data_IF_106820071273
#
_entry.id   IF_106820071273
#
_cell.length_a   1.000
_cell.length_b   1.000
_cell.length_c   1.000
_cell.angle_alpha   90.00
_cell.angle_beta   90.00
_cell.angle_gamma   90.00
#
_symmetry.space_group_name_H-M   'P 1'
#
loop_
_entity.id
_entity.type
_entity.pdbx_description
1 polymer ?
#
# COMPACT_ATOMS: atom_id res chain seq x y z
N UNK A 1 -21.17 -5.38 8.22
CA UNK A 1 -20.13 -5.77 8.87
C UNK A 1 -18.72 -5.18 8.89
N UNK A 2 -18.45 -4.10 9.42
CA UNK A 2 -16.96 -3.87 8.87
C UNK A 2 -16.11 -5.02 8.63
N UNK A 3 -15.56 -5.10 7.19
CA UNK A 3 -14.47 -6.16 7.26
C UNK A 3 -13.08 -6.20 7.97
N UNK A 4 -12.65 -4.89 8.22
CA UNK A 4 -11.73 -5.02 9.55
C UNK A 4 -11.59 -5.68 11.11
N UNK A 5 -13.08 -5.68 11.34
CA UNK A 5 -13.59 -6.39 12.73
C UNK A 5 -13.28 -7.96 12.46
N UNK A 6 -13.27 -8.06 11.12
CA UNK A 6 -13.37 -9.81 10.72
C UNK A 6 -12.12 -9.99 10.35
N UNK A 7 -10.85 -9.29 10.19
CA UNK A 7 -9.42 -9.79 10.01
C UNK A 7 -9.12 -10.43 11.26
N UNK A 8 -8.26 -11.20 11.00
CA UNK A 8 -7.84 -12.22 12.08
C UNK A 8 -6.49 -11.73 12.50
N UNK A 9 -6.46 -10.83 12.54
CA UNK A 9 -5.28 -9.77 13.27
C UNK A 9 -4.92 -9.46 14.21
N UNK A 10 -4.03 -9.55 15.67
CA UNK A 10 -4.03 -9.85 16.71
C UNK A 10 -4.06 -8.28 17.19
N UNK A 11 -3.12 -7.49 16.69
CA UNK A 11 -2.83 -5.98 16.85
C UNK A 11 -2.37 -4.84 15.60
N UNK A 12 -3.35 -3.97 16.04
CA UNK A 12 -3.28 -2.12 14.79
C UNK A 12 -2.41 -1.71 15.82
N UNK A 13 -1.15 -1.08 15.42
CA UNK A 13 -0.75 0.37 15.90
C UNK A 13 -0.97 1.07 15.31
N UNK A 14 -1.05 2.28 16.08
CA UNK A 14 -1.48 3.43 15.72
C UNK A 14 -0.11 4.16 15.86
N UNK A 15 0.29 4.90 14.81
CA UNK A 15 1.52 6.12 14.12
C UNK A 15 1.13 7.26 13.77
N UNK A 16 1.77 8.23 13.97
CA UNK A 16 2.00 9.90 13.39
C UNK A 16 2.40 10.09 12.02
N UNK A 17 3.70 8.97 12.28
CA UNK A 17 4.84 9.19 11.09
C UNK A 17 4.74 7.64 10.31
N UNK A 18 4.96 7.96 9.02
CA UNK A 18 4.60 7.18 8.03
C UNK A 18 5.91 7.36 6.95
N UNK A 19 6.96 6.66 6.77
CA UNK A 19 7.75 7.36 5.19
C UNK A 19 7.99 6.07 4.61
N UNK A 20 8.28 6.00 3.35
CA UNK A 20 8.78 5.21 2.09
C UNK A 20 9.91 6.06 1.32
N UNK A 21 11.23 5.42 1.73
CA UNK A 21 12.55 5.80 1.49
C UNK A 21 13.21 5.24 0.46
N UNK A 22 13.04 5.58 -1.05
CA UNK A 22 13.85 4.80 -2.10
C UNK A 22 15.39 4.86 -1.30
N UNK A 23 15.86 3.99 -1.08
CA UNK A 23 17.64 3.89 -1.31
C UNK A 23 18.53 3.57 -2.68
N UNK A 24 17.74 2.90 -3.11
CA UNK A 24 18.56 2.45 -4.34
C UNK A 24 17.29 2.17 -5.50
N UNK A 25 17.82 2.61 -6.68
CA UNK A 25 16.89 2.22 -8.46
C UNK A 25 17.87 1.84 -9.05
N UNK A 26 18.15 1.07 -9.31
CA UNK A 26 19.20 0.73 -10.35
C UNK A 26 18.78 -0.90 -11.25
N UNK A 27 19.40 -1.12 -12.25
CA UNK A 27 19.12 -2.44 -12.75
C UNK A 27 18.00 -3.72 -12.56
N UNK A 28 16.38 -2.46 -12.54
CA UNK A 28 15.35 -3.24 -12.34
C UNK A 28 15.32 -3.40 -11.27
N UNK A 29 15.75 -2.89 -10.17
CA UNK A 29 15.82 -3.58 -8.25
C UNK A 29 15.33 -2.07 -8.15
N UNK A 30 14.33 -2.04 -6.98
CA UNK A 30 14.27 -0.62 -6.09
C UNK A 30 14.08 -1.16 -5.17
N UNK A 31 15.40 -0.78 -3.79
CA UNK A 31 15.16 -0.73 -2.49
C UNK A 31 14.42 0.28 -1.70
N UNK A 32 13.57 -0.37 -1.52
CA UNK A 32 12.38 0.59 -0.44
C UNK A 32 12.58 0.76 0.94
N UNK A 33 12.52 1.29 1.69
CA UNK A 33 12.81 1.37 3.46
C UNK A 33 11.12 1.90 3.91
N UNK A 34 10.87 1.67 4.57
CA UNK A 34 9.36 1.50 5.42
C UNK A 34 9.66 1.92 6.58
N UNK A 35 8.97 2.76 7.32
CA UNK A 35 9.41 3.31 8.36
C UNK A 35 8.08 4.10 9.27
N UNK A 36 7.73 3.58 10.36
CA UNK A 36 7.04 4.27 11.23
C UNK A 36 7.69 4.52 12.54
N UNK A 37 7.37 4.90 13.27
CA UNK A 37 8.01 5.70 14.94
C UNK A 37 8.52 4.26 15.28
N UNK A 38 8.07 2.89 14.99
CA UNK A 38 7.80 1.50 15.89
C UNK A 38 8.82 0.94 15.49
N UNK A 39 9.00 0.53 13.65
CA UNK A 39 9.00 -0.66 13.04
C UNK A 39 9.80 0.49 11.58
N UNK A 40 10.65 -0.76 11.47
CA UNK A 40 11.26 0.01 10.13
C UNK A 40 12.05 -1.69 9.51
N UNK A 41 11.92 -1.78 8.38
CA UNK A 41 11.88 -2.93 7.57
C UNK A 41 12.26 -1.96 5.85
N UNK A 42 13.32 -2.87 5.35
CA UNK A 42 13.65 -2.64 3.59
C UNK A 42 13.35 -4.06 2.80
N UNK A 43 12.80 -3.60 1.43
CA UNK A 43 13.04 -4.93 0.53
C UNK A 43 13.50 -4.27 -0.77
N UNK A 44 13.61 -5.27 -1.50
CA UNK A 44 13.94 -5.29 -2.93
C UNK A 44 12.84 -5.54 -3.72
N UNK A 45 12.36 -4.67 -4.62
CA UNK A 45 10.68 -4.62 -5.20
C UNK A 45 11.46 -4.71 -6.76
N UNK A 46 11.31 -5.55 -7.74
CA UNK A 46 11.33 -6.08 -9.15
C UNK A 46 10.54 -4.50 -9.79
N UNK A 47 11.15 -4.11 -11.10
CA UNK A 47 10.34 -3.40 -11.96
C UNK A 47 9.33 -3.82 -13.16
N UNK A 48 9.08 -5.43 -12.86
CA UNK A 48 8.00 -5.80 -13.05
C UNK A 48 6.50 -5.30 -12.97
N UNK A 49 6.55 -5.30 -11.56
CA UNK A 49 5.65 -4.26 -11.56
C UNK A 49 6.54 -2.81 -10.52
N UNK A 50 5.72 -2.23 -10.80
CA UNK A 50 6.16 -1.00 -10.64
C UNK A 50 5.84 -0.47 -9.02
N UNK A 51 6.15 -0.77 -7.73
CA UNK A 51 6.02 -0.62 -6.83
C UNK A 51 5.51 0.74 -6.24
N UNK A 52 6.04 1.58 -7.01
CA UNK A 52 5.95 3.42 -6.39
C UNK A 52 4.16 3.31 -7.00
N UNK A 53 4.73 3.15 -8.41
CA UNK A 53 2.98 3.68 -9.64
C UNK A 53 1.72 2.78 -8.89
N UNK A 54 2.24 1.23 -8.38
CA UNK A 54 0.91 1.22 -8.00
C UNK A 54 0.31 1.33 -6.35
N UNK A 55 1.01 1.76 -5.97
CA UNK A 55 1.11 2.56 -4.54
C UNK A 55 0.14 3.76 -4.93
N UNK A 56 0.98 4.38 -5.77
CA UNK A 56 -0.10 5.86 -6.02
C UNK A 56 -1.14 5.40 -6.29
N UNK A 57 -1.13 4.64 -7.32
CA UNK A 57 -2.70 4.33 -8.05
C UNK A 57 -3.40 4.13 -6.61
N UNK A 58 -3.38 2.91 -6.11
CA UNK A 58 -4.49 2.27 -5.14
C UNK A 58 -4.55 3.40 -3.61
N UNK A 59 -3.47 4.22 -3.48
CA UNK A 59 -3.58 5.70 -2.45
C UNK A 59 -4.53 6.14 -3.26
N UNK A 60 -4.43 6.89 -4.19
CA UNK A 60 -5.63 7.80 -4.98
C UNK A 60 -6.98 7.20 -4.92
N UNK A 61 -6.87 5.87 -5.65
CA UNK A 61 -8.19 5.05 -5.18
C UNK A 61 -9.21 4.87 -4.05
N UNK A 62 -8.22 4.77 -3.14
CA UNK A 62 -8.90 4.65 -1.56
C UNK A 62 -9.07 5.92 -0.88
N UNK A 63 -8.02 6.75 -0.88
CA UNK A 63 -8.49 8.35 -0.78
C UNK A 63 -9.58 8.64 -0.77
N UNK A 64 -9.90 9.00 -2.74
CA UNK A 64 -11.00 9.65 -2.99
C UNK A 64 -12.30 9.12 -3.50
N UNK A 65 -12.10 7.62 -2.87
CA UNK A 65 -13.37 6.78 -2.78
C UNK A 65 -14.00 7.04 -4.35
N UNK A 66 -13.08 7.14 -5.41
CA UNK A 66 -13.63 7.37 -6.86
C UNK A 66 -12.37 5.96 -7.79
N UNK A 67 -13.43 5.02 -8.25
CA UNK A 67 -13.26 4.13 -9.21
C UNK A 67 -12.41 4.98 -10.40
N UNK A 68 -11.28 4.69 -10.77
CA UNK A 68 -10.39 5.08 -11.93
C UNK A 68 -10.83 4.19 -12.81
N UNK A 69 -11.40 4.79 -14.03
CA UNK A 69 -12.01 3.89 -15.18
C UNK A 69 -11.15 3.03 -15.23
N UNK A 70 -10.79 0.99 -15.34
CA UNK A 70 -9.84 0.22 -15.70
C UNK A 70 -9.08 -0.57 -14.13
N UNK A 71 -9.49 0.20 -13.02
CA UNK A 71 -8.77 -0.70 -11.80
C UNK A 71 -9.59 -1.55 -11.64
N UNK A 72 -9.31 -2.99 -11.62
CA UNK A 72 -9.84 -4.00 -11.16
C UNK A 72 -10.05 -4.62 -9.45
N UNK A 73 -8.62 -3.55 -8.95
CA UNK A 73 -8.25 -3.66 -7.85
C UNK A 73 -8.79 -3.15 -6.48
N UNK A 74 -9.80 -2.37 -6.93
CA UNK A 74 -10.42 -1.14 -5.98
C UNK A 74 -11.90 -1.76 -5.42
N UNK A 75 -12.02 -2.25 -4.37
CA UNK A 75 -13.08 -3.17 -3.64
C UNK A 75 -13.55 -2.48 -2.61
N UNK A 76 -14.82 -1.23 -2.68
CA UNK A 76 -15.71 -1.31 -1.48
C UNK A 76 -14.74 -0.23 -0.01
N UNK A 77 -13.82 0.23 -0.81
CA UNK A 77 -12.56 0.95 0.32
C UNK A 77 -11.54 0.13 0.79
N UNK A 78 -11.13 -1.16 -0.13
CA UNK A 78 -9.99 -1.63 0.04
C UNK A 78 -9.08 -1.62 -1.01
N UNK A 79 -7.98 -1.49 -1.75
CA UNK A 79 -7.02 -1.90 -2.40
C UNK A 79 -5.53 -2.89 -2.11
N UNK A 80 -5.22 -3.77 -2.84
CA UNK A 80 -4.46 -4.43 -2.64
C UNK A 80 -3.18 -4.23 -3.61
N UNK A 81 -1.77 -4.11 -3.11
CA UNK A 81 -0.77 -3.69 -4.29
C UNK A 81 0.33 -5.38 -3.95
N UNK A 82 0.61 -6.10 -4.83
CA UNK A 82 1.88 -6.55 -4.63
C UNK A 82 3.03 -6.66 -5.54
N UNK A 83 4.18 -6.68 -4.38
CA UNK A 83 5.62 -6.69 -4.50
C UNK A 83 6.46 -7.68 -4.97
N UNK A 84 7.28 -7.86 -6.55
CA UNK A 84 8.07 -9.02 -6.42
C UNK A 84 9.38 -8.55 -5.47
N UNK A 85 9.68 -9.27 -5.16
CA UNK A 85 11.27 -9.66 -4.30
C UNK A 85 12.39 -10.06 -5.52
N UNK A 86 13.54 -9.86 -5.30
CA UNK A 86 14.47 -10.68 -5.83
C UNK A 86 14.96 -12.04 -5.30
N UNK A 87 14.41 -12.80 -4.01
CA UNK A 87 14.68 -13.74 -3.57
C UNK A 87 13.33 -14.40 -4.06
N UNK A 88 12.83 -13.55 -4.84
CA UNK A 88 11.29 -15.42 -5.28
C UNK A 88 10.45 -15.03 -4.49
N UNK A 89 10.26 -13.92 -3.40
CA UNK A 89 9.29 -13.76 -2.27
C UNK A 89 8.63 -12.94 -2.79
N UNK A 90 6.89 -12.50 -1.80
CA UNK A 90 6.36 -11.37 -2.14
C UNK A 90 6.18 -10.42 -0.92
N UNK A 91 5.68 -9.61 -1.61
CA UNK A 91 5.60 -8.19 -0.31
C UNK A 91 3.73 -7.78 -0.97
N UNK A 92 2.84 -8.22 0.05
CA UNK A 92 1.71 -7.57 -0.62
C UNK A 92 0.90 -6.80 0.55
N UNK A 93 0.45 -5.73 0.06
CA UNK A 93 -0.01 -4.16 0.76
C UNK A 93 -1.28 -4.31 0.76
N UNK A 94 -2.55 -4.27 1.82
CA UNK A 94 -3.65 -4.48 1.82
C UNK A 94 -4.01 -2.71 2.70
N UNK A 95 -4.91 -1.47 1.83
CA UNK A 95 -4.97 -0.57 1.89
C UNK A 95 -6.47 -1.08 2.37
N UNK A 96 -7.25 -0.12 3.70
CA UNK A 96 -8.40 -0.04 4.21
C UNK A 96 -8.92 1.17 4.53
N UNK A 97 -9.58 1.80 4.22
CA UNK A 97 -9.96 3.48 4.84
C UNK A 97 -10.76 3.26 5.27
N UNK A 98 -10.73 3.80 6.80
CA UNK A 98 -12.06 4.39 7.76
C UNK A 98 -12.33 5.47 7.92
N UNK A 99 -13.16 6.60 7.61
CA UNK A 99 -13.22 7.72 7.96
C UNK A 99 -12.28 8.21 7.12
N UNK A 100 -11.11 9.20 8.34
CA UNK A 100 -9.81 9.86 7.89
C UNK A 100 -9.01 8.90 7.96
N UNK A 101 -8.76 7.34 8.56
CA UNK A 101 -7.74 7.04 8.91
C UNK A 101 -7.62 5.89 7.54
N UNK A 102 -6.43 5.50 6.96
CA UNK A 102 -5.68 4.42 6.41
C UNK A 102 -5.63 3.63 7.31
N UNK A 103 -5.75 1.98 6.67
CA UNK A 103 -5.17 0.83 8.09
C UNK A 103 -4.03 0.31 6.56
N UNK A 104 -3.17 -0.15 6.98
CA UNK A 104 -2.49 -0.72 6.01
C UNK A 104 -1.88 -1.85 6.83
N UNK A 105 -1.69 -2.80 5.79
CA UNK A 105 -1.28 -4.14 6.52
C UNK A 105 -0.12 -4.48 5.85
N UNK A 106 0.93 -5.11 5.71
CA UNK A 106 2.40 -5.92 4.85
C UNK A 106 2.67 -7.14 5.18
N UNK A 107 2.10 -7.55 4.44
CA UNK A 107 2.67 -9.16 4.50
C UNK A 107 3.84 -9.63 3.74
N UNK A 108 4.80 -10.29 4.28
CA UNK A 108 5.67 -11.28 3.58
C UNK A 108 5.03 -12.72 3.11
N UNK A 109 4.91 -13.32 1.87
CA UNK A 109 4.51 -14.21 1.12
C UNK A 109 3.21 -14.79 1.35
N UNK A 110 2.47 -13.92 1.48
CA UNK A 110 0.83 -13.34 1.56
C UNK A 110 0.31 -13.23 -0.37
N UNK A 111 0.11 -14.33 -0.96
CA UNK A 111 -0.11 -14.12 -2.33
C UNK A 111 -1.40 -13.00 -2.47
N UNK A 112 -1.28 -11.98 -3.55
CA UNK A 112 -2.42 -11.55 -3.84
C UNK A 112 -3.78 -11.59 -4.25
N UNK A 113 -3.99 -12.66 -4.56
CA UNK A 113 -5.23 -13.47 -5.27
C UNK A 113 -5.73 -14.09 -3.96
N UNK A 114 -4.67 -14.64 -3.00
CA UNK A 114 -5.21 -15.33 -1.42
C UNK A 114 -5.81 -14.18 -1.00
N UNK A 115 -5.49 -12.88 -0.74
CA UNK A 115 -5.96 -12.33 0.00
C UNK A 115 -7.24 -11.53 -0.52
N UNK A 116 -7.43 -11.06 -1.72
CA UNK A 116 -8.50 -11.00 -2.89
C UNK A 116 -9.59 -11.94 -2.24
N UNK A 117 -8.94 -13.69 -2.24
CA UNK A 117 -10.29 -14.53 -2.01
C UNK A 117 -10.62 -14.21 -0.28
N UNK A 118 -9.83 -14.05 0.31
CA UNK A 118 -10.21 -13.78 1.77
C UNK A 118 -10.94 -12.86 2.00
N UNK A 119 -10.37 -11.20 1.38
CA UNK A 119 -11.50 -10.36 1.32
C UNK A 119 -13.20 -10.73 1.17
N UNK A 120 -12.74 -11.50 -0.16
CA UNK A 120 -14.77 -11.65 -1.05
C UNK A 120 -15.41 -12.49 0.39
N UNK A 121 -14.90 -13.54 0.74
CA UNK A 121 -15.28 -14.37 1.96
C UNK A 121 -15.49 -13.47 3.35
N UNK A 122 -15.25 -11.75 3.63
CA UNK A 122 -15.15 -11.24 4.45
C UNK A 122 -14.51 -11.63 6.02
N UNK A 123 -13.03 -12.43 5.72
CA UNK A 123 -12.45 -13.13 6.18
C UNK A 123 -13.00 -14.40 6.91
N UNK A 124 -14.12 -14.69 6.76
CA UNK A 124 -14.84 -15.57 7.09
C UNK A 124 -14.69 -17.44 7.18
N UNK A 125 -13.99 -17.76 8.04
CA UNK A 125 -12.97 -19.32 7.59
C UNK A 125 -13.93 -20.27 7.65
N UNK A 126 -15.34 -20.37 7.77
CA UNK A 126 -16.14 -21.16 6.96
C UNK A 126 -16.65 -20.86 5.72
N UNK A 127 -16.90 -19.72 5.21
CA UNK A 127 -17.06 -19.20 4.24
C UNK A 127 -15.99 -19.22 3.01
N UNK A 128 -14.50 -19.30 3.41
CA UNK A 128 -13.36 -19.52 2.93
C UNK A 128 -13.65 -20.86 2.86
N UNK A 129 -13.13 -21.59 3.59
CA UNK A 129 -13.01 -22.95 3.42
C UNK A 129 -14.45 -23.74 2.71
N UNK A 130 -15.21 -23.00 2.50
CA UNK A 130 -16.77 -23.90 1.50
C UNK A 130 -16.23 -23.35 0.10
N UNK A 131 -15.62 -22.46 -0.06
CA UNK A 131 -15.27 -21.95 -1.37
C UNK A 131 -14.06 -22.33 -1.96
N UNK A 132 -13.06 -22.33 -0.70
CA UNK A 132 -11.33 -22.38 -1.49
C UNK A 132 -11.11 -24.41 -1.19
N UNK A 133 -12.18 -25.05 -0.45
CA UNK A 133 -12.19 -26.31 0.39
C UNK A 133 -10.57 -26.13 1.44
N UNK A 134 -9.75 -25.16 1.69
CA UNK A 134 -8.37 -24.68 2.07
C UNK A 134 -8.75 -24.38 3.49
N UNK A 135 -8.19 -24.13 4.51
CA UNK A 135 -8.13 -23.53 5.95
C UNK A 135 -7.39 -22.24 5.32
N UNK A 136 -8.26 -21.23 6.16
CA UNK A 136 -7.47 -19.77 6.46
C UNK A 136 -5.93 -19.67 7.11
N UNK A 137 -5.01 -19.00 5.86
CA UNK A 137 -3.90 -19.23 6.51
C UNK A 137 -3.50 -18.42 7.99
N UNK A 138 -2.54 -18.38 8.46
CA UNK A 138 -2.07 -17.39 9.82
C UNK A 138 -1.71 -16.23 8.82
N UNK A 139 -2.63 -15.26 8.88
CA UNK A 139 -2.20 -14.04 8.38
C UNK A 139 -1.33 -13.64 9.69
N UNK A 140 -1.25 -13.56 10.68
CA UNK A 140 -0.19 -13.29 11.71
C UNK A 140 1.07 -13.63 11.45
N UNK A 141 1.34 -14.64 10.62
CA UNK A 141 2.69 -15.58 10.48
C UNK A 141 3.84 -14.36 9.37
N UNK A 142 3.19 -14.24 8.49
CA UNK A 142 3.70 -13.25 7.36
C UNK A 142 3.57 -11.75 7.32
N UNK A 143 3.13 -11.36 8.61
CA UNK A 143 2.62 -10.30 8.93
C UNK A 143 4.07 -9.23 9.28
N UNK A 144 4.34 -8.25 8.43
CA UNK A 144 5.09 -7.46 8.84
C UNK A 144 4.98 -5.95 9.22
N UNK A 145 3.73 -5.67 9.01
CA UNK A 145 3.42 -4.43 9.44
C UNK A 145 1.53 -4.35 9.55
N UNK A 146 1.15 -3.75 10.65
CA UNK A 146 -0.43 -3.82 10.86
C UNK A 146 -0.21 -1.68 11.50
N UNK A 147 -0.73 -1.06 10.77
CA UNK A 147 -0.53 0.21 11.22
C UNK A 147 -1.95 1.06 10.79
N UNK A 148 -2.45 1.39 11.68
CA UNK A 148 -3.84 2.88 11.48
C UNK A 148 -3.10 4.65 11.39
N UNK A 149 -3.19 5.01 10.73
CA UNK A 149 -2.47 6.41 10.17
C UNK A 149 -3.46 7.31 9.58
N UNK A 150 -3.62 8.87 9.47
CA UNK A 150 -4.26 9.57 8.88
C UNK A 150 -3.73 9.17 7.41
N UNK A 151 -5.29 9.16 6.58
CA UNK A 151 -4.61 9.63 4.91
C UNK A 151 -3.79 10.40 4.68
N UNK A 152 -4.20 11.46 5.39
CA UNK A 152 -2.88 12.64 4.73
C UNK A 152 -1.90 12.25 5.04
N UNK A 153 -1.26 11.74 5.97
CA UNK A 153 -0.11 11.40 6.61
C UNK A 153 0.62 10.42 5.22
N UNK A 154 -0.17 9.15 5.03
CA UNK A 154 0.73 8.53 3.93
C UNK A 154 0.60 8.96 2.72
N UNK A 155 -0.67 10.10 1.91
CA UNK A 155 -0.69 10.70 1.04
C UNK A 155 0.98 11.61 0.41
N UNK A 156 1.20 12.50 2.19
CA UNK A 156 2.21 13.17 2.25
C UNK A 156 3.94 12.28 2.53
N UNK A 157 3.53 10.87 2.62
CA UNK A 157 4.48 10.20 2.82
C UNK A 157 5.09 10.21 1.34
N UNK A 158 4.19 9.62 0.09
CA UNK A 158 4.25 9.12 -0.93
C UNK A 158 4.57 10.51 -2.38
N UNK A 159 4.19 12.06 -1.81
CA UNK A 159 4.83 12.95 -2.33
C UNK A 159 5.94 13.37 -1.59
N UNK A 160 6.73 12.76 -0.85
CA UNK A 160 8.15 13.17 -0.66
C UNK A 160 8.92 12.25 -1.10
N UNK A 161 8.49 10.88 -1.34
CA UNK A 161 8.94 9.87 -1.77
C UNK A 161 9.52 10.15 -2.84
N UNK A 162 8.42 10.82 -4.09
CA UNK A 162 8.44 11.42 -5.37
C UNK A 162 9.35 12.14 -5.81
N UNK A 163 9.79 13.39 -4.50
CA UNK A 163 10.33 14.68 -4.10
C UNK A 163 11.43 14.25 -4.49
N UNK A 164 12.05 12.68 -2.97
CA UNK A 164 13.29 12.38 -3.33
C UNK A 164 13.90 11.84 -4.28
N UNK A 165 13.20 11.45 -5.38
CA UNK A 165 13.56 10.26 -6.59
C UNK A 165 13.82 11.83 -7.15
N UNK A 166 13.05 12.70 -7.05
CA UNK A 166 13.09 13.97 -8.78
C UNK A 166 14.89 13.98 -7.70
N UNK A 167 15.37 14.24 -6.80
CA UNK A 167 16.48 14.78 -6.02
C UNK A 167 17.16 13.83 -6.60
N UNK A 168 17.45 12.89 -6.05
CA UNK A 168 18.67 11.90 -6.02
C UNK A 168 18.80 10.60 -6.97
N UNK A 169 18.10 10.73 -7.87
CA UNK A 169 18.32 10.09 -9.04
C UNK A 169 18.27 10.27 -10.45
N UNK A 170 18.92 10.15 -10.94
CA UNK A 170 18.90 10.31 -12.62
C UNK A 170 17.52 10.33 -13.84
N UNK A 171 18.03 10.82 -14.92
CA UNK A 171 16.78 10.47 -15.41
C UNK A 171 16.74 9.29 -16.22
N UNK A 172 17.44 8.48 -16.47
CA UNK A 172 17.69 7.08 -17.19
C UNK A 172 16.64 6.36 -16.00
N UNK A 173 17.05 6.31 -14.46
CA UNK A 173 16.60 5.80 -13.79
C UNK A 173 15.22 5.63 -13.38
N UNK A 174 14.57 7.60 -13.37
CA UNK A 174 13.35 7.22 -13.20
C UNK A 174 12.91 7.11 -14.16
N UNK A 175 12.93 6.95 -15.83
CA UNK A 175 12.48 6.17 -17.11
C UNK A 175 12.36 5.05 -17.07
N UNK A 176 13.23 4.11 -16.59
CA UNK A 176 12.89 2.88 -15.87
C UNK A 176 12.27 2.10 -15.15
N UNK A 177 11.81 3.59 -14.34
CA UNK A 177 10.97 3.01 -13.39
C UNK A 177 8.93 3.71 -13.49
N UNK A 178 9.50 4.29 -14.86
CA UNK A 178 7.97 5.00 -15.26
C UNK A 178 7.76 6.14 -14.40
N UNK A 179 8.73 7.14 -13.90
CA UNK A 179 8.82 7.77 -13.05
C UNK A 179 7.67 8.75 -13.67
N UNK A 180 7.60 9.28 -15.05
CA UNK A 180 6.52 10.17 -15.46
C UNK A 180 4.81 9.72 -15.65
N UNK A 181 4.81 8.79 -15.25
CA UNK A 181 3.48 7.78 -14.94
C UNK A 181 3.08 8.44 -13.53
N UNK A 182 3.73 8.47 -12.58
CA UNK A 182 3.51 8.95 -11.19
C UNK A 182 3.11 10.47 -11.29
N UNK A 183 3.49 11.60 -11.78
CA UNK A 183 3.58 12.79 -11.95
C UNK A 183 2.03 13.28 -12.00
N UNK A 184 0.76 12.69 -12.83
CA UNK A 184 0.10 12.94 -12.87
C UNK A 184 -0.75 12.64 -11.35
N UNK A 185 -0.33 11.29 -10.38
CA UNK A 185 -0.81 11.07 -9.12
C UNK A 185 -0.55 11.82 -8.21
N UNK A 186 0.52 12.47 -8.47
CA UNK A 186 1.17 13.79 -7.28
C UNK A 186 0.18 14.82 -7.32
N UNK A 187 -0.21 15.55 -8.88
CA UNK A 187 -1.18 16.10 -8.75
C UNK A 187 -2.30 16.16 -7.71
N UNK A 188 -2.75 15.02 -7.72
CA UNK A 188 -4.02 14.53 -7.15
C UNK A 188 -3.73 14.40 -5.83
N UNK A 189 -2.59 13.89 -5.52
CA UNK A 189 -2.22 13.52 -3.85
C UNK A 189 -2.00 14.87 -3.18
N UNK A 190 -1.35 16.19 -3.90
CA UNK A 190 -0.79 17.03 -3.51
C UNK A 190 -2.23 18.07 -3.21
N UNK A 191 -3.45 17.62 -4.38
CA UNK A 191 -4.55 18.92 -3.86
C UNK A 191 -5.58 17.94 -2.87
N UNK A 192 -5.45 16.73 -2.63
CA UNK A 192 -5.66 15.94 -1.34
C UNK A 192 -5.71 16.37 -0.40
N UNK A 193 -4.07 16.38 -0.04
CA UNK A 193 -3.45 16.63 1.26
C UNK A 193 -3.75 18.40 1.30
N UNK A 194 -3.66 19.61 0.67
CA UNK A 194 -3.99 20.26 0.76
C UNK A 194 -5.68 20.63 1.14
N UNK A 195 -6.74 20.50 0.64
CA UNK A 195 -7.95 20.75 0.80
C UNK A 195 -8.14 19.84 2.01
N UNK A 196 -7.42 18.80 2.95
CA UNK A 196 -7.78 18.42 3.88
C UNK A 196 -6.93 18.87 5.16
N UNK A 197 -6.14 19.28 5.04
CA UNK A 197 -5.34 20.70 5.72
C UNK A 197 -6.16 21.94 6.22
N UNK A 198 -6.81 22.30 4.62
CA UNK A 198 -7.95 23.48 5.27
C UNK A 198 -9.25 23.41 5.87
N UNK A 199 -9.36 22.50 5.82
CA UNK A 199 -10.83 21.52 6.42
C UNK A 199 -10.32 21.91 8.13
N UNK A 200 -9.40 21.30 8.44
CA UNK A 200 -8.83 21.27 9.64
C UNK A 200 -8.55 22.46 10.92
N UNK A 201 -8.74 23.89 9.49
CA UNK A 201 -8.10 25.05 10.54
C UNK A 201 -9.51 26.08 10.70
N UNK A 202 -10.65 25.43 9.70
CA UNK A 202 -11.68 26.03 9.75
C UNK A 202 -13.03 25.66 10.86
#
# INVERSE_FOLDING_TARGET
>A
MDVLQSLPITAINHADEFKIVVQSAADGWMYLDIQTEKVSFGYNACNIVNPLNDLYRDTILIITEKPIKNSIDYWYGCTIAEHFLESGDIISWMFYKSDENLHIYIWKNIALDLLEDLYYCGFDSEKYFINSQQNVPDLNKGLMLSVQIPSTVFAESLINTYKQMERDFGDDDRDEWGFDYSKNYMGLLTYFVKTHAEQLVG
#
